data_IF_999762676679
#
_entry.id   IF_999762676679
#
_cell.length_a   1.000
_cell.length_b   1.000
_cell.length_c   1.000
_cell.angle_alpha   90.00
_cell.angle_beta   90.00
_cell.angle_gamma   90.00
#
_symmetry.space_group_name_H-M   'P 1'
#
loop_
_entity.id
_entity.type
_entity.pdbx_description
1 polymer ?
#
# COMPACT_ATOMS: atom_id res chain seq x y z
N UNK A 1 25.44 14.46 23.09
CA UNK A 1 25.07 14.94 21.90
C UNK A 1 23.33 14.29 21.72
N UNK A 2 21.99 14.62 22.01
CA UNK A 2 21.67 13.71 21.09
C UNK A 2 21.65 13.27 20.23
N UNK A 3 21.60 11.91 19.22
CA UNK A 3 21.45 11.54 17.85
C UNK A 3 20.92 12.16 17.32
N UNK A 4 21.98 12.44 16.20
CA UNK A 4 20.78 13.48 15.05
C UNK A 4 19.70 12.58 14.54
N UNK A 5 18.31 13.33 15.03
CA UNK A 5 17.25 12.35 14.23
C UNK A 5 17.70 12.30 12.82
N UNK A 6 17.63 10.79 12.27
CA UNK A 6 17.42 10.49 11.08
C UNK A 6 16.15 11.04 10.35
N UNK A 7 16.54 11.71 9.54
CA UNK A 7 15.07 11.66 8.56
C UNK A 7 13.90 10.60 8.44
N UNK A 8 14.31 9.64 8.29
CA UNK A 8 13.30 8.16 8.14
C UNK A 8 12.82 7.79 9.87
N UNK A 9 13.70 8.27 10.82
CA UNK A 9 12.64 8.49 12.27
C UNK A 9 11.87 9.64 12.51
N UNK A 10 12.14 11.05 11.97
CA UNK A 10 11.12 12.05 11.82
C UNK A 10 9.47 11.45 10.88
N UNK A 11 10.02 10.87 10.10
CA UNK A 11 9.43 10.18 8.99
C UNK A 11 8.35 9.89 9.57
N UNK A 12 8.93 8.23 10.09
CA UNK A 12 8.07 7.64 11.20
C UNK A 12 7.17 7.82 11.90
N UNK A 13 7.90 8.70 13.20
CA UNK A 13 7.04 9.53 14.25
C UNK A 13 6.04 10.60 13.55
N UNK A 14 5.87 11.55 12.25
CA UNK A 14 5.23 11.66 12.01
C UNK A 14 4.06 11.10 11.20
N UNK A 15 4.05 9.91 10.77
CA UNK A 15 3.56 8.97 10.29
C UNK A 15 2.68 8.39 11.43
N UNK A 16 3.46 8.43 12.50
CA UNK A 16 2.69 7.85 13.71
C UNK A 16 1.23 9.00 14.15
N UNK A 17 1.16 10.32 13.79
CA UNK A 17 0.69 11.56 14.26
C UNK A 17 -0.51 11.21 13.05
N UNK A 18 -0.07 11.49 12.07
CA UNK A 18 -0.84 11.91 10.70
C UNK A 18 -1.54 10.86 9.29
N UNK A 19 -0.42 9.69 9.77
CA UNK A 19 -0.59 8.89 8.93
C UNK A 19 -1.72 8.27 9.09
N UNK A 20 -2.74 7.58 7.38
CA UNK A 20 -3.40 6.61 7.57
C UNK A 20 -3.15 5.77 6.80
N UNK A 21 -4.01 4.52 6.89
CA UNK A 21 -3.97 2.84 7.16
C UNK A 21 -4.92 2.39 6.81
N UNK A 22 -5.95 2.44 5.36
CA UNK A 22 -7.29 1.85 5.02
C UNK A 22 -7.13 1.08 4.37
N UNK A 23 -8.06 -0.01 4.17
CA UNK A 23 -8.76 -0.78 3.51
C UNK A 23 -9.91 -0.65 3.29
N UNK A 24 -10.48 -0.47 1.83
CA UNK A 24 -12.07 -0.29 1.60
C UNK A 24 -12.54 -1.17 0.45
N UNK A 25 -13.14 -0.86 0.27
CA UNK A 25 -14.52 -1.56 -1.02
C UNK A 25 -14.46 -3.39 -0.97
N UNK A 26 -15.14 -3.75 -2.19
CA UNK A 26 -15.06 -5.04 -2.17
C UNK A 26 -15.07 -5.70 -4.08
N UNK A 27 -14.13 -5.89 -4.59
CA UNK A 27 -12.93 -6.40 -4.03
C UNK A 27 -11.61 -5.80 -2.86
N UNK A 28 -11.25 -6.32 -2.05
CA UNK A 28 -10.58 -5.23 -0.92
C UNK A 28 -9.47 -4.34 -1.91
N UNK A 29 -9.23 -3.16 -1.60
CA UNK A 29 -8.23 -2.24 -1.79
C UNK A 29 -7.71 -1.68 -0.71
N UNK A 30 -6.35 -1.03 -0.68
CA UNK A 30 -5.53 -0.98 0.02
C UNK A 30 -4.97 0.25 -0.48
N UNK A 31 -4.61 1.20 0.70
CA UNK A 31 -3.82 2.47 0.93
C UNK A 31 -3.30 2.95 1.84
N UNK A 32 -1.72 3.68 1.81
CA UNK A 32 -1.13 4.22 2.77
C UNK A 32 -1.46 5.81 2.07
N UNK A 33 -1.54 6.48 3.03
CA UNK A 33 -1.53 8.13 2.95
C UNK A 33 -1.62 9.00 4.42
N UNK A 34 -0.57 10.32 3.66
CA UNK A 34 -0.55 11.16 4.90
C UNK A 34 -1.03 12.35 4.57
N UNK A 35 -2.38 12.62 5.16
CA UNK A 35 -3.04 14.05 5.21
C UNK A 35 -2.77 15.26 5.36
N UNK A 36 -2.58 16.51 5.38
CA UNK A 36 -2.40 17.99 5.84
C UNK A 36 -2.63 18.96 5.48
N UNK A 37 -3.09 20.03 6.21
CA UNK A 37 -3.70 21.01 5.40
C UNK A 37 -2.56 21.74 4.21
N UNK A 38 -3.02 22.38 2.84
CA UNK A 38 -2.32 22.67 1.65
C UNK A 38 -1.02 23.59 2.09
N UNK A 39 -0.95 24.30 3.13
CA UNK A 39 0.30 25.26 3.56
C UNK A 39 1.62 23.87 3.95
N UNK A 40 1.28 22.88 4.59
CA UNK A 40 2.15 21.86 4.80
C UNK A 40 2.43 21.08 4.00
N UNK A 41 1.98 21.44 2.10
CA UNK A 41 2.18 20.14 1.29
C UNK A 41 3.68 20.29 1.17
N UNK A 42 4.90 20.71 1.78
CA UNK A 42 5.94 20.51 1.47
C UNK A 42 6.54 19.36 2.46
N UNK A 43 5.55 19.28 3.49
CA UNK A 43 5.93 17.81 4.29
C UNK A 43 5.01 16.47 3.69
N UNK A 44 4.09 16.81 3.21
CA UNK A 44 4.16 15.54 1.98
C UNK A 44 4.70 15.19 1.00
N UNK A 45 5.77 16.17 0.54
CA UNK A 45 7.12 16.52 -0.83
C UNK A 45 8.12 15.64 0.15
N UNK A 46 8.45 16.04 1.25
CA UNK A 46 9.64 14.89 2.01
C UNK A 46 9.49 13.54 1.90
N UNK A 47 7.79 13.65 2.48
CA UNK A 47 7.15 11.77 2.44
C UNK A 47 7.23 11.67 1.27
N UNK A 48 7.27 11.76 0.18
CA UNK A 48 7.44 11.12 -0.84
C UNK A 48 8.61 11.31 -1.60
N UNK A 49 9.45 12.03 -1.68
CA UNK A 49 10.52 11.81 -1.75
C UNK A 49 11.52 10.83 -0.94
N UNK A 50 11.53 10.55 0.01
CA UNK A 50 11.66 9.77 0.97
C UNK A 50 11.59 8.51 0.66
N UNK A 51 9.90 8.36 0.37
CA UNK A 51 9.44 6.92 -0.01
C UNK A 51 10.17 6.74 -1.67
N UNK A 52 10.27 7.57 -2.22
CA UNK A 52 10.58 7.12 -3.35
C UNK A 52 8.89 6.60 -4.29
N UNK A 53 7.76 6.73 -3.80
CA UNK A 53 6.47 5.93 -4.32
C UNK A 53 5.17 6.88 -3.59
N UNK A 54 4.58 6.74 -4.65
CA UNK A 54 3.03 7.69 -4.08
C UNK A 54 2.99 8.88 -4.97
N UNK A 55 1.90 9.61 -4.90
CA UNK A 55 1.61 10.77 -5.67
C UNK A 55 0.87 11.78 -5.11
N UNK A 56 1.45 13.06 -4.86
CA UNK A 56 0.40 14.11 -3.62
C UNK A 56 -0.68 14.53 -4.95
N UNK A 57 -1.75 15.01 -3.71
CA UNK A 57 -2.90 14.90 -4.60
C UNK A 57 -3.24 16.18 -3.65
N UNK A 58 -4.15 17.55 -4.00
CA UNK A 58 -4.72 18.14 -2.85
C UNK A 58 -6.09 18.31 -3.72
N UNK A 59 -6.81 18.63 -2.22
CA UNK A 59 -8.29 18.75 -2.09
C UNK A 59 -8.78 20.15 -1.89
N UNK A 60 -9.46 20.75 -2.75
CA UNK A 60 -10.04 21.96 -2.37
C UNK A 60 -11.10 21.85 -0.93
N UNK A 61 -11.11 22.87 0.01
CA UNK A 61 -11.84 22.73 1.18
C UNK A 61 -12.76 22.10 1.06
N UNK A 62 -13.76 21.23 1.95
CA UNK A 62 -15.07 20.81 1.45
C UNK A 62 -16.15 21.81 2.00
N UNK A 63 -15.36 22.70 3.53
CA UNK A 63 -16.13 23.52 4.07
C UNK A 63 -15.63 25.43 3.99
N UNK A 64 -16.30 26.20 4.04
CA UNK A 64 -15.65 27.54 4.19
C UNK A 64 -14.45 28.17 4.84
N UNK A 65 -14.31 27.28 6.08
CA UNK A 65 -13.66 27.07 7.54
C UNK A 65 -12.78 26.48 7.32
N UNK A 66 -12.63 25.57 6.95
CA UNK A 66 -11.28 24.65 6.83
C UNK A 66 -10.54 24.90 5.97
N UNK A 67 -8.87 24.60 5.81
CA UNK A 67 -8.13 24.90 4.84
C UNK A 67 -8.34 24.04 3.80
N UNK A 68 -7.59 24.10 2.39
CA UNK A 68 -7.15 23.29 1.53
C UNK A 68 -6.73 22.46 2.10
N UNK A 69 -6.07 20.88 1.17
CA UNK A 69 -5.31 20.20 1.85
C UNK A 69 -4.53 19.25 1.19
N UNK A 70 -3.80 18.76 1.27
CA UNK A 70 -2.65 18.08 0.79
C UNK A 70 -2.39 16.65 1.29
N UNK A 71 -2.61 15.65 0.29
CA UNK A 71 -2.15 14.00 0.55
C UNK A 71 -0.89 13.73 -0.21
N UNK A 72 -0.18 13.20 0.31
CA UNK A 72 0.65 12.25 -0.64
C UNK A 72 0.06 10.69 -0.64
N UNK A 73 0.07 9.89 -1.18
CA UNK A 73 -1.28 8.76 -1.57
C UNK A 73 -0.49 7.30 -2.00
N UNK A 74 -0.28 6.39 -1.61
CA UNK A 74 0.23 5.32 -2.23
C UNK A 74 -0.71 4.13 -2.61
N UNK A 75 -1.78 3.73 -3.26
CA UNK A 75 -1.90 2.62 -3.86
C UNK A 75 -1.14 1.48 -4.16
N UNK A 76 -0.55 1.61 -5.28
CA UNK A 76 0.09 0.81 -5.91
C UNK A 76 0.91 -0.88 -4.98
N UNK A 77 0.18 -1.93 -5.21
CA UNK A 77 0.42 -3.23 -4.59
C UNK A 77 2.09 -3.36 -4.24
N UNK A 78 3.09 -3.27 -5.30
CA UNK A 78 4.43 -2.96 -5.28
C UNK A 78 4.71 -2.21 -4.14
N UNK A 79 4.27 -0.66 -3.97
CA UNK A 79 4.84 -0.04 -3.28
C UNK A 79 4.63 -0.34 -2.33
N UNK A 80 3.09 -0.55 -1.60
CA UNK A 80 2.94 -0.93 -0.20
C UNK A 80 3.56 -1.72 -0.17
N UNK A 81 4.14 -3.03 -0.80
CA UNK A 81 4.57 -4.29 0.05
C UNK A 81 5.98 -3.90 -0.39
N UNK A 82 6.45 -3.22 -1.16
CA UNK A 82 8.31 -3.35 -0.92
C UNK A 82 8.71 -2.14 -0.24
N UNK A 83 7.93 -1.01 -0.64
CA UNK A 83 8.48 0.19 0.01
C UNK A 83 7.87 0.80 1.60
N UNK A 84 6.20 0.84 1.46
CA UNK A 84 5.81 1.23 2.62
C UNK A 84 5.54 0.24 4.09
N UNK A 85 5.81 -1.17 3.55
CA UNK A 85 5.88 -2.13 5.20
C UNK A 85 7.15 -2.16 5.28
N UNK A 86 8.08 -2.34 4.72
CA UNK A 86 10.05 -2.45 5.26
C UNK A 86 9.85 -1.18 6.04
N UNK A 87 9.80 0.27 5.28
CA UNK A 87 9.64 1.28 6.06
C UNK A 87 9.11 1.30 7.31
N UNK A 88 8.08 0.70 7.91
CA UNK A 88 6.89 1.35 8.79
C UNK A 88 7.47 -0.07 9.48
N UNK A 89 7.66 -0.98 9.09
CA UNK A 89 8.42 -1.94 9.95
C UNK A 89 9.88 -1.37 10.83
N UNK A 90 10.42 -0.65 10.32
CA UNK A 90 11.90 -0.10 10.98
C UNK A 90 11.25 1.25 11.60
N UNK A 91 11.06 2.00 11.08
CA UNK A 91 10.15 3.31 11.28
C UNK A 91 9.28 3.81 12.28
N UNK A 92 7.90 3.14 11.95
CA UNK A 92 6.74 3.65 12.82
C UNK A 92 6.88 3.34 14.61
N UNK A 93 6.92 3.87 15.42
CA UNK A 93 7.01 4.09 16.15
C UNK A 93 5.99 3.67 17.36
N UNK A 94 6.56 2.47 18.22
CA UNK A 94 5.07 1.89 19.03
C UNK A 94 3.81 3.25 19.24
N UNK A 95 2.92 2.92 18.64
CA UNK A 95 1.66 3.79 18.79
C UNK A 95 0.56 3.03 18.81
N UNK A 96 -0.64 3.89 18.78
CA UNK A 96 -2.17 3.19 18.00
C UNK A 96 -2.10 3.36 17.55
N UNK A 97 -1.50 3.83 16.16
CA UNK A 97 -1.04 4.08 14.69
C UNK A 97 -0.30 2.43 13.96
N UNK A 98 0.90 2.39 15.02
CA UNK A 98 1.26 1.00 14.67
C UNK A 98 0.36 -0.34 14.86
N UNK A 99 -0.72 -0.22 15.89
CA UNK A 99 -1.26 -0.92 15.46
C UNK A 99 -2.63 -1.22 14.71
N UNK A 100 -2.59 0.05 13.98
CA UNK A 100 -3.78 0.23 13.24
C UNK A 100 -2.72 -0.53 11.86
N UNK A 101 -1.54 -0.20 11.48
CA UNK A 101 -0.67 -0.10 10.61
C UNK A 101 -0.37 -2.10 10.79
N UNK A 102 -0.25 -2.71 11.78
CA UNK A 102 0.32 -4.18 11.74
C UNK A 102 -1.14 -4.95 11.43
N UNK A 103 -2.75 -4.54 11.50
CA UNK A 103 -3.61 -5.08 11.39
C UNK A 103 -3.87 -4.89 9.79
N UNK A 104 -3.45 -3.35 9.13
CA UNK A 104 -3.48 -3.79 7.82
C UNK A 104 -2.28 -4.28 6.82
N UNK A 105 -1.35 -3.98 7.20
CA UNK A 105 0.14 -4.98 6.91
C UNK A 105 -0.40 -6.61 6.89
N UNK A 106 -0.74 -7.05 7.77
CA UNK A 106 -1.52 -8.44 8.01
C UNK A 106 -2.41 -9.31 6.54
N UNK A 107 -3.78 -7.82 6.60
CA UNK A 107 -4.44 -7.92 5.91
C UNK A 107 -3.88 -7.68 4.01
N UNK A 108 -2.95 -6.77 4.20
CA UNK A 108 -2.33 -6.79 2.79
C UNK A 108 -1.46 -7.75 2.52
N UNK A 109 -0.54 -8.54 3.16
CA UNK A 109 0.08 -9.61 2.61
C UNK A 109 -0.69 -10.70 2.16
N UNK A 110 -2.04 -11.35 2.94
CA UNK A 110 -2.83 -11.81 3.12
C UNK A 110 -3.10 -12.03 2.02
N UNK A 111 -4.07 -10.37 1.22
CA UNK A 111 -4.50 -9.99 -0.04
C UNK A 111 -3.33 -10.57 -0.90
N UNK A 112 -2.38 -10.27 -1.22
CA UNK A 112 -1.15 -10.44 -2.41
C UNK A 112 -0.79 -12.38 -2.45
N UNK A 113 -0.96 -12.61 -1.12
CA UNK A 113 -0.47 -14.11 -1.10
C UNK A 113 -1.89 -14.82 -2.09
N UNK A 114 -3.13 -14.47 -1.70
CA UNK A 114 -4.44 -14.79 -2.56
C UNK A 114 -4.13 -14.66 -3.97
N UNK A 115 -3.67 -13.17 -4.24
CA UNK A 115 -3.64 -12.81 -5.43
C UNK A 115 -2.72 -13.51 -5.99
N UNK A 116 -1.46 -13.92 -5.71
CA UNK A 116 -0.54 -14.60 -6.51
C UNK A 116 -1.01 -16.06 -6.35
N UNK A 117 -1.60 -16.63 -5.98
CA UNK A 117 -2.19 -17.96 -5.62
C UNK A 117 -3.33 -17.88 -7.26
N UNK A 118 -4.11 -17.11 -7.57
CA UNK A 118 -4.60 -17.44 -8.82
C UNK A 118 -4.08 -16.69 -9.86
N UNK A 119 -2.93 -16.52 -9.98
CA UNK A 119 -2.04 -15.73 -11.12
C UNK A 119 -0.72 -16.86 -11.36
N UNK A 120 -0.84 -18.40 -10.55
CA UNK A 120 -0.02 -19.10 -10.95
C UNK A 120 -0.30 -19.70 -12.35
N UNK A 121 1.44 -20.26 -13.26
CA UNK A 121 0.64 -20.71 -14.19
C UNK A 121 0.02 -22.13 -14.36
N UNK A 122 -0.08 -22.76 -15.62
CA UNK A 122 -0.86 -23.93 -15.97
C UNK A 122 0.46 -24.77 -15.29
N UNK A 123 -0.25 -26.03 -15.06
CA UNK A 123 0.61 -27.13 -14.63
C UNK A 123 1.06 -28.28 -15.62
N UNK A 124 0.69 -27.89 -17.10
CA UNK A 124 1.06 -28.48 -17.93
C UNK A 124 2.39 -27.86 -18.64
N UNK A 125 3.65 -29.14 -18.55
CA UNK A 125 4.80 -28.56 -19.31
C UNK A 125 4.88 -27.66 -20.02
N UNK A 126 5.70 -26.24 -20.26
CA UNK A 126 5.73 -25.54 -21.13
C UNK A 126 4.56 -24.53 -21.47
N UNK A 127 4.06 -24.97 -20.91
CA UNK A 127 2.61 -23.84 -20.52
C UNK A 127 2.54 -22.96 -20.05
N UNK A 128 2.82 -21.52 -20.06
CA UNK A 128 3.12 -20.20 -19.15
C UNK A 128 1.94 -19.59 -18.75
N UNK A 129 0.49 -19.82 -19.52
CA UNK A 129 -0.41 -19.45 -19.29
C UNK A 129 -1.13 -18.92 -17.85
N UNK A 130 -1.73 -18.25 -17.32
CA UNK A 130 -2.33 -18.77 -15.86
C UNK A 130 -3.23 -19.38 -16.18
N UNK A 131 -2.93 -20.18 -15.01
CA UNK A 131 -4.27 -21.33 -14.46
C UNK A 131 -5.91 -20.72 -13.92
N UNK A 132 -6.70 -21.25 -14.72
CA UNK A 132 -8.33 -20.75 -14.49
C UNK A 132 -8.92 -21.82 -13.26
N UNK A 133 -8.44 -22.91 -13.93
CA UNK A 133 -9.32 -24.23 -12.73
C UNK A 133 -8.44 -25.81 -13.12
N UNK A 134 -8.85 -26.31 -11.72
CA UNK A 134 -7.85 -27.81 -12.14
C UNK A 134 -6.42 -27.44 -12.58
N UNK A 135 -6.11 -26.27 -12.00
CA UNK A 135 -4.32 -26.80 -12.86
C UNK A 135 -4.09 -26.08 -14.00
N UNK A 136 -4.91 -26.11 -14.48
CA UNK A 136 -4.90 -25.95 -16.16
C UNK A 136 -5.03 -24.59 -16.36
N UNK A 137 -4.51 -24.49 -17.61
CA UNK A 137 -4.52 -22.78 -18.55
C UNK A 137 -6.37 -23.08 -19.14
N UNK A 138 -7.13 -21.95 -19.30
CA UNK A 138 -8.45 -21.99 -19.76
C UNK A 138 -8.31 -22.63 -21.45
N UNK A 139 -6.97 -22.72 -22.17
CA UNK A 139 -7.03 -24.08 -23.01
C UNK A 139 -7.43 -25.48 -22.88
N UNK A 140 -6.36 -25.70 -21.89
CA UNK A 140 -6.04 -27.25 -21.42
C UNK A 140 -7.48 -27.58 -20.59
N UNK A 141 -7.85 -26.84 -20.06
CA UNK A 141 -9.08 -26.59 -18.93
C UNK A 141 -10.21 -27.60 -19.77
N UNK A 142 -10.71 -26.48 -21.24
CA UNK A 142 -11.11 -26.58 -22.77
C UNK A 142 -11.31 -28.08 -22.89
N UNK A 143 -9.78 -28.28 -23.30
CA UNK A 143 -9.24 -29.55 -24.25
C UNK A 143 -9.63 -31.01 -23.10
N UNK A 144 -9.35 -30.95 -22.05
CA UNK A 144 -9.66 -31.95 -21.09
C UNK A 144 -10.97 -32.20 -20.70
N UNK A 145 -12.46 -31.36 -21.00
CA UNK A 145 -13.40 -31.79 -21.28
C UNK A 145 -14.01 -32.05 -22.43
N UNK A 146 -13.31 -31.86 -23.13
CA UNK A 146 -14.23 -32.13 -24.90
C UNK A 146 -13.83 -33.57 -24.85
N UNK A 147 -14.50 -34.43 -24.03
CA UNK A 147 -14.60 -35.86 -23.86
C UNK A 147 -16.38 -36.14 -24.33
#
# INVERSE_FOLDING_TARGET
MPPATDVASFVGGFVAAEGSFTVSGEPSSFSFAVGLGALDKGMCQVVQELLGVGHITQFARRKPHYDDEAAIVVRALPGLVHVVVPFMDEHLPPSYKRNQYEAWRTALLEYREHRAKRVRPCTIEGCERSRRAKGLCRSHYYDAYRR
#
